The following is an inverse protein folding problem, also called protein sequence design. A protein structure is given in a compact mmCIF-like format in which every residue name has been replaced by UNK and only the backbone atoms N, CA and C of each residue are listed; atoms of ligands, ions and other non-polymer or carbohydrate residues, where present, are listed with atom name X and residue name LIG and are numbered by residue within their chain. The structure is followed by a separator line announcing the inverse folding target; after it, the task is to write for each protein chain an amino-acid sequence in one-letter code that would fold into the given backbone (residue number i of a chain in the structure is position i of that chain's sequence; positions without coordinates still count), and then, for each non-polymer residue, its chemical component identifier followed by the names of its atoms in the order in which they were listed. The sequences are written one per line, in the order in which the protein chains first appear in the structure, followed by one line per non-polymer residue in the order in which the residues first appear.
data_IF_077454738159
#
_entry.id   IF_077454738159
#
_cell.length_a   1.000
_cell.length_b   1.000
_cell.length_c   1.000
_cell.angle_alpha   90.00
_cell.angle_beta   90.00
_cell.angle_gamma   90.00
#
_symmetry.space_group_name_H-M   'P 1'
#
loop_
_entity.id
_entity.type
_entity.pdbx_description
1 polymer ?
#
# COMPACT_ATOMS: atom_id res chain seq x y z
N UNK A 1 -3.16 23.67 13.96
CA UNK A 1 -1.85 22.77 14.29
C UNK A 1 -2.35 21.75 14.90
N UNK A 2 -2.50 21.13 13.35
CA UNK A 2 -3.39 20.00 13.96
C UNK A 2 -2.41 18.24 14.16
N UNK A 3 -1.98 17.51 15.05
CA UNK A 3 -1.34 16.61 14.77
C UNK A 3 -2.12 15.60 14.16
N UNK A 4 -2.03 14.99 13.23
CA UNK A 4 -2.13 13.78 12.09
C UNK A 4 -2.03 12.45 12.84
N UNK A 5 -3.14 12.13 13.45
CA UNK A 5 -2.69 10.92 14.38
C UNK A 5 -3.27 9.87 13.42
N UNK A 6 -1.76 8.97 12.90
CA UNK A 6 -1.25 7.96 11.92
C UNK A 6 -2.10 6.93 12.52
N UNK A 7 -3.19 6.52 12.37
CA UNK A 7 -3.52 5.53 12.74
C UNK A 7 -2.96 3.84 11.48
N UNK A 8 -1.76 3.42 12.40
CA UNK A 8 -0.98 2.37 11.77
C UNK A 8 -2.02 0.91 11.52
N UNK A 9 -1.78 1.18 10.18
CA UNK A 9 -3.14 0.18 9.45
C UNK A 9 -2.41 -0.01 7.86
N UNK A 10 -2.72 -1.17 7.22
CA UNK A 10 -1.87 -1.43 6.20
C UNK A 10 -1.39 -0.33 5.19
N UNK A 11 -0.01 -0.06 4.72
CA UNK A 11 0.73 0.56 4.38
C UNK A 11 0.43 0.67 3.02
N UNK A 12 -0.89 1.22 1.87
CA UNK A 12 -0.87 2.05 0.63
C UNK A 12 0.10 3.60 0.83
N UNK A 13 1.41 2.33 0.12
CA UNK A 13 1.78 3.70 -0.32
C UNK A 13 2.18 4.42 -1.07
N UNK A 14 1.58 5.99 -0.57
CA UNK A 14 2.20 7.01 -1.58
C UNK A 14 3.75 6.72 -1.38
N UNK A 15 4.22 7.71 -2.86
CA UNK A 15 5.49 8.47 -2.69
C UNK A 15 5.14 9.55 -1.48
N UNK A 16 5.94 9.48 -0.80
CA UNK A 16 6.32 10.29 0.12
C UNK A 16 6.16 12.42 -0.99
N UNK A 17 5.54 13.24 0.11
CA UNK A 17 5.47 14.34 -0.58
C UNK A 17 6.51 14.69 -1.47
N UNK A 18 6.51 14.68 -2.21
CA UNK A 18 8.18 15.94 -3.50
C UNK A 18 8.70 14.90 -3.96
N UNK A 19 8.47 13.50 -4.13
CA UNK A 19 9.41 12.63 -4.73
C UNK A 19 8.99 12.00 -6.34
N UNK A 20 8.90 12.36 -7.39
CA UNK A 20 7.92 12.15 -8.29
C UNK A 20 8.87 12.24 -9.37
N UNK A 21 7.62 11.59 -10.70
CA UNK A 21 8.02 11.30 -12.47
C UNK A 21 8.95 12.68 -12.42
N UNK A 22 9.20 13.74 -11.69
CA UNK A 22 9.94 14.99 -12.50
C UNK A 22 11.33 15.42 -11.65
N UNK A 23 11.32 14.29 -10.97
CA UNK A 23 12.63 13.74 -10.16
C UNK A 23 13.33 13.15 -11.30
N UNK A 24 12.74 11.82 -11.98
CA UNK A 24 13.29 11.13 -12.80
C UNK A 24 14.00 12.26 -13.97
N UNK A 25 12.99 12.79 -14.26
CA UNK A 25 12.99 13.78 -15.94
C UNK A 25 14.23 14.89 -15.38
N UNK A 26 14.19 15.50 -14.19
CA UNK A 26 15.22 16.46 -14.23
C UNK A 26 16.56 15.51 -13.86
N UNK A 27 16.60 14.42 -13.81
CA UNK A 27 18.05 13.70 -13.66
C UNK A 27 18.41 12.63 -15.22
N UNK A 28 17.40 13.39 -16.15
CA UNK A 28 17.39 12.97 -17.44
C UNK A 28 17.51 11.16 -17.78
N UNK A 29 16.80 10.63 -16.70
CA UNK A 29 16.30 9.61 -16.91
C UNK A 29 15.30 9.65 -17.88
N UNK A 30 15.65 7.99 -19.05
CA UNK A 30 14.22 8.28 -19.99
C UNK A 30 13.45 7.17 -18.94
N UNK A 31 12.43 7.64 -19.01
CA UNK A 31 10.73 6.65 -18.29
C UNK A 31 10.27 6.26 -19.80
N UNK A 32 9.91 5.10 -19.51
CA UNK A 32 9.15 4.07 -20.29
C UNK A 32 7.52 4.25 -19.55
N UNK A 33 6.30 5.11 -20.16
CA UNK A 33 4.76 4.76 -19.77
C UNK A 33 4.12 3.56 -20.40
N UNK A 34 3.52 3.44 -19.57
CA UNK A 34 2.52 1.68 -20.13
C UNK A 34 1.33 2.13 -19.56
N UNK A 35 0.09 1.76 -19.76
CA UNK A 35 -0.92 1.74 -19.30
C UNK A 35 -1.69 0.70 -19.10
N UNK A 36 -1.88 0.38 -18.43
CA UNK A 36 -2.67 -1.19 -17.51
C UNK A 36 -4.17 -0.95 -17.17
N UNK A 37 -4.95 -1.94 -17.47
CA UNK A 37 -6.74 -2.24 -17.33
C UNK A 37 -6.47 -2.78 -15.95
N UNK A 38 -7.55 -2.94 -14.89
CA UNK A 38 -7.86 -3.47 -14.05
C UNK A 38 -7.68 -4.94 -14.14
N UNK A 39 -6.90 -5.72 -13.39
CA UNK A 39 -6.22 -6.87 -12.87
C UNK A 39 -5.35 -6.78 -13.99
N UNK A 40 -4.78 -6.34 -14.87
CA UNK A 40 -3.44 -6.33 -15.88
C UNK A 40 -2.18 -6.71 -15.01
N UNK A 41 -1.27 -7.81 -15.26
CA UNK A 41 -0.31 -7.60 -14.23
C UNK A 41 1.01 -6.68 -15.07
N UNK A 42 1.50 -5.75 -14.35
CA UNK A 42 2.46 -5.40 -14.34
C UNK A 42 3.71 -6.19 -14.62
N UNK A 43 4.27 -6.97 -13.80
CA UNK A 43 5.23 -7.94 -13.51
C UNK A 43 4.84 -8.96 -12.60
N UNK A 44 5.48 -10.63 -12.63
CA UNK A 44 5.72 -11.38 -11.97
C UNK A 44 7.08 -11.65 -11.19
N UNK A 45 6.62 -13.11 -9.81
CA UNK A 45 8.16 -13.38 -9.29
C UNK A 45 8.69 -14.05 -10.64
N UNK A 46 10.07 -13.91 -10.58
CA UNK A 46 11.17 -14.55 -11.76
C UNK A 46 11.43 -13.56 -13.31
N UNK A 47 10.12 -12.49 -13.10
CA UNK A 47 10.49 -11.90 -13.71
C UNK A 47 12.05 -10.78 -14.10
N UNK A 48 12.92 -10.47 -14.80
CA UNK A 48 13.86 -9.44 -14.52
C UNK A 48 14.02 -8.77 -13.78
N UNK A 49 14.40 -8.02 -12.92
CA UNK A 49 14.64 -7.52 -11.72
C UNK A 49 16.08 -5.82 -12.19
N UNK A 50 15.38 -5.65 -13.40
CA UNK A 50 16.09 -4.68 -14.59
C UNK A 50 15.67 -3.29 -14.20
N UNK A 51 14.77 -3.03 -13.66
CA UNK A 51 13.71 -1.96 -13.75
C UNK A 51 12.97 -1.63 -12.95
N UNK A 52 13.23 0.18 -12.17
CA UNK A 52 12.49 0.29 -11.06
C UNK A 52 11.13 1.24 -11.37
N UNK A 53 10.20 0.93 -11.24
CA UNK A 53 8.26 1.13 -11.65
C UNK A 53 8.03 2.60 -10.67
N UNK A 54 7.17 3.34 -11.49
CA UNK A 54 6.89 4.50 -10.66
C UNK A 54 4.98 4.41 -11.10
N UNK A 55 4.41 4.33 -10.28
CA UNK A 55 2.76 4.78 -10.30
C UNK A 55 2.89 6.43 -10.71
N UNK A 56 1.73 6.78 -11.79
CA UNK A 56 1.69 7.98 -12.53
C UNK A 56 0.23 8.25 -11.91
N UNK A 57 -0.96 7.29 -11.89
CA UNK A 57 -2.37 7.57 -11.90
C UNK A 57 -2.33 6.02 -11.52
N UNK A 58 -3.56 6.30 -10.75
CA UNK A 58 -4.95 4.83 -10.61
C UNK A 58 -4.42 3.70 -9.56
N UNK A 59 -4.71 2.82 -9.30
CA UNK A 59 -3.82 1.83 -7.92
C UNK A 59 -2.83 0.31 -8.67
N UNK A 60 -2.27 0.33 -7.74
CA UNK A 60 -1.34 -0.68 -7.95
C UNK A 60 -1.30 -1.87 -6.71
N UNK A 61 -1.63 -3.35 -6.85
CA UNK A 61 -1.91 -3.83 -6.17
C UNK A 61 -0.22 -4.82 -5.74
N UNK A 62 0.74 -5.06 -4.72
CA UNK A 62 1.91 -5.84 -4.43
C UNK A 62 1.35 -6.77 -3.58
N UNK A 63 1.57 -8.20 -4.34
CA UNK A 63 1.60 -9.50 -3.17
C UNK A 63 1.95 -10.97 -3.49
N UNK A 64 1.95 -11.76 -2.72
CA UNK A 64 2.63 -12.86 -2.26
C UNK A 64 2.23 -13.96 -2.52
N UNK A 65 2.17 -15.13 -2.96
CA UNK A 65 1.74 -16.08 -2.67
C UNK A 65 2.10 -16.81 -2.03
N UNK A 66 1.68 -17.55 -1.04
CA UNK A 66 1.97 -18.35 0.08
C UNK A 66 1.60 -20.19 0.12
N UNK A 67 2.31 -20.98 0.12
CA UNK A 67 1.54 -22.24 0.27
C UNK A 67 0.88 -22.63 -1.07
N UNK A 68 -0.81 -23.07 -0.74
CA UNK A 68 -1.85 -23.78 -2.00
C UNK A 68 -2.80 -22.57 -2.27
N UNK A 69 -2.30 -21.69 -2.82
CA UNK A 69 -2.95 -20.50 -3.47
C UNK A 69 -3.41 -19.24 -2.02
N UNK A 70 -2.50 -18.77 -1.33
CA UNK A 70 -2.79 -17.82 -0.05
C UNK A 70 -2.33 -17.11 -0.43
N UNK A 71 -3.16 -16.07 -1.41
CA UNK A 71 -2.09 -14.41 -0.86
C UNK A 71 -2.12 -13.38 -0.29
N UNK A 72 -0.77 -12.95 -0.06
CA UNK A 72 -0.78 -12.05 0.80
C UNK A 72 -0.52 -10.36 0.24
N UNK A 73 -1.20 -9.24 0.55
CA UNK A 73 -1.07 -7.89 0.20
C UNK A 73 -0.21 -7.03 0.73
N UNK A 74 0.91 -6.75 -0.07
CA UNK A 74 2.42 -5.85 0.83
C UNK A 74 2.18 -5.13 0.96
N UNK A 75 1.45 -4.46 -0.19
CA UNK A 75 1.47 -3.23 -0.79
C UNK A 75 0.06 -2.77 -1.30
N UNK A 76 -0.60 -1.76 -0.95
CA UNK A 76 -1.09 -0.88 -2.14
C UNK A 76 -0.79 0.10 -2.64
N UNK A 77 -0.53 0.74 -3.69
CA UNK A 77 -0.66 1.91 -4.11
C UNK A 77 -1.45 2.96 -4.58
N UNK A 78 -1.50 4.13 -4.91
CA UNK A 78 -2.58 4.69 -5.25
C UNK A 78 -2.18 6.29 -6.17
N UNK A 79 -2.44 6.68 -7.05
CA UNK A 79 -1.97 7.77 -8.07
C UNK A 79 -0.24 8.24 -7.42
N UNK A 80 0.30 7.57 -6.88
CA UNK A 80 1.90 7.64 -6.79
C UNK A 80 2.46 7.00 -5.78
N UNK A 81 3.86 6.37 -6.32
CA UNK A 81 4.90 5.55 -5.47
C UNK A 81 5.61 5.16 -6.50
N UNK A 82 6.56 4.47 -5.93
CA UNK A 82 7.78 3.77 -6.14
C UNK A 82 7.38 2.46 -5.87
N UNK A 83 7.65 1.59 -6.82
CA UNK A 83 7.44 -0.11 -6.50
C UNK A 83 8.27 -1.13 -7.39
N UNK A 84 8.78 -2.13 -7.06
CA UNK A 84 9.74 -2.89 -7.54
C UNK A 84 10.42 -3.23 -6.45
N UNK A 85 11.46 -4.08 -6.73
CA UNK A 85 12.62 -4.07 -6.54
C UNK A 85 14.18 -2.98 -6.68
N UNK A 86 14.74 -2.08 -5.33
CA UNK A 86 15.55 -1.86 -5.97
C UNK A 86 17.02 -2.69 -5.39
N UNK A 87 17.30 -3.23 -5.90
CA UNK A 87 18.20 -3.84 -5.68
C UNK A 87 19.27 -3.47 -7.15
N UNK A 88 19.97 -2.68 -6.15
CA UNK A 88 21.63 -2.84 -6.99
C UNK A 88 22.52 -3.45 -7.21
N UNK A 89 22.53 -4.66 -6.44
CA UNK A 89 23.33 -5.73 -6.35
C UNK A 89 22.69 -6.66 -7.40
N UNK A 90 23.34 -6.80 -8.59
CA UNK A 90 23.67 -8.22 -9.80
C UNK A 90 22.53 -9.14 -9.89
N UNK A 91 21.44 -9.28 -10.40
CA UNK A 91 21.40 -10.92 -10.76
C UNK A 91 19.99 -11.31 -9.29
N UNK A 92 18.90 -10.65 -9.32
CA UNK A 92 18.02 -10.81 -8.86
C UNK A 92 16.96 -10.77 -9.28
N UNK A 93 15.93 -11.78 -9.06
CA UNK A 93 14.61 -11.43 -9.74
C UNK A 93 13.38 -10.75 -8.97
N UNK A 94 12.11 -10.51 -9.52
CA UNK A 94 11.15 -10.05 -8.92
C UNK A 94 10.48 -11.10 -7.79
N UNK A 95 10.24 -11.07 -6.95
CA UNK A 95 9.53 -11.82 -5.61
C UNK A 95 7.95 -11.48 -5.36
N UNK A 96 7.82 -10.98 -6.19
CA UNK A 96 6.33 -9.87 -5.64
C UNK A 96 5.77 -10.24 -7.45
N UNK A 97 4.01 -10.59 -7.00
CA UNK A 97 3.53 -10.02 -8.23
C UNK A 97 3.14 -8.55 -7.64
N UNK A 98 3.01 -7.97 -9.31
CA UNK A 98 2.29 -6.30 -9.32
C UNK A 98 1.19 -6.56 -10.48
N UNK A 99 -0.22 -5.81 -9.95
CA UNK A 99 -1.45 -5.97 -10.67
C UNK A 99 -1.98 -4.53 -9.97
N UNK A 100 -2.51 -4.26 -11.57
CA UNK A 100 -3.47 -2.96 -11.33
C UNK A 100 -4.81 -3.62 -11.02
N UNK A 101 -5.50 -2.57 -10.02
CA UNK A 101 -6.60 -2.96 -8.76
C UNK A 101 -7.61 -1.58 -9.69
N UNK A 102 -6.76 -0.78 -10.42
CA UNK A 102 -7.90 0.26 -11.64
C UNK A 102 -7.46 0.46 -12.58
N UNK A 103 -7.69 0.71 -13.50
CA UNK A 103 -6.96 1.22 -14.52
C UNK A 103 -5.61 2.43 -14.17
N UNK A 104 -4.36 2.06 -14.56
CA UNK A 104 -3.77 2.35 -13.99
C UNK A 104 -2.22 3.02 -15.00
N UNK A 105 -1.65 4.35 -14.89
CA UNK A 105 -0.22 4.50 -15.35
C UNK A 105 0.48 4.50 -14.60
N UNK A 106 1.68 3.36 -15.53
CA UNK A 106 2.97 2.97 -15.18
C UNK A 106 3.98 3.70 -15.41
N UNK A 107 5.26 4.08 -15.19
CA UNK A 107 6.13 4.46 -15.53
C UNK A 107 7.65 3.64 -15.01
N UNK A 108 8.70 3.56 -16.28
CA UNK A 108 9.87 2.30 -15.74
C UNK A 108 11.01 2.95 -16.16
N UNK A 109 12.05 3.19 -15.41
CA UNK A 109 13.56 3.48 -15.42
C UNK A 109 14.38 2.39 -15.52
N UNK A 110 15.08 1.94 -16.34
CA UNK A 110 16.27 1.31 -16.03
C UNK A 110 17.39 1.80 -14.98
N UNK A 111 17.28 0.35 -14.08
CA UNK A 111 18.34 0.44 -13.07
C UNK A 111 19.54 0.85 -13.51
N UNK A 112 20.24 0.11 -14.68
CA UNK A 112 21.89 1.02 -14.97
C UNK A 112 21.83 1.84 -15.25
N UNK A 113 20.45 3.02 -15.82
CA UNK A 113 20.67 4.40 -16.04
C UNK A 113 20.37 4.96 -14.45
N UNK A 114 19.61 4.47 -13.65
CA UNK A 114 19.34 5.13 -12.04
C UNK A 114 20.52 5.20 -11.56
N UNK A 115 21.28 4.00 -11.18
CA UNK A 115 22.60 3.83 -10.32
C UNK A 115 23.81 4.69 -10.92
N UNK A 116 23.82 4.98 -12.36
CA UNK A 116 24.70 6.39 -12.85
C UNK A 116 24.23 7.46 -12.73
N UNK A 117 22.94 7.95 -12.48
CA UNK A 117 22.29 9.26 -11.67
C UNK A 117 22.66 8.89 -10.00
N UNK A 118 22.44 7.78 -9.37
CA UNK A 118 22.88 7.66 -8.28
C UNK A 118 24.57 8.71 -7.88
N UNK A 119 25.07 7.99 -8.39
CA UNK A 119 26.37 8.49 -8.35
C UNK A 119 27.21 9.73 -8.55
N UNK A 120 26.37 10.54 -9.66
CA UNK A 120 26.36 11.89 -10.26
C UNK A 120 25.64 13.09 -9.29
N UNK A 121 24.53 12.31 -8.60
CA UNK A 121 23.69 13.52 -8.42
C UNK A 121 23.12 12.75 -6.97
N UNK A 122 24.10 13.78 -5.61
CA UNK A 122 23.91 12.91 -3.95
C UNK A 122 22.38 13.58 -3.78
N UNK A 123 21.78 15.02 -4.69
CA UNK A 123 20.83 15.14 -3.89
C UNK A 123 19.35 14.54 -4.33
N UNK A 124 19.37 13.98 -5.74
CA UNK A 124 18.81 12.64 -6.52
C UNK A 124 18.76 11.48 -5.15
N UNK A 125 19.84 11.08 -5.06
CA UNK A 125 19.97 9.83 -4.13
C UNK A 125 19.52 10.07 -2.93
N UNK A 126 19.54 11.47 -2.30
CA UNK A 126 18.94 11.96 -0.82
C UNK A 126 17.53 11.80 -0.73
N UNK A 127 16.62 12.11 -1.63
CA UNK A 127 15.50 12.16 -2.28
C UNK A 127 14.96 10.78 -2.25
N UNK A 128 15.36 9.85 -3.07
CA UNK A 128 15.32 8.85 -3.16
C UNK A 128 15.41 7.74 -1.87
N UNK A 129 16.44 7.63 -1.37
CA UNK A 129 16.70 7.54 -0.09
C UNK A 129 15.80 7.79 0.91
N UNK A 130 15.14 8.86 0.95
CA UNK A 130 13.89 9.26 1.86
C UNK A 130 12.64 8.78 1.91
N UNK A 131 12.46 8.58 0.20
CA UNK A 131 11.10 7.56 -0.39
C UNK A 131 11.38 6.28 0.33
N UNK A 132 12.21 5.55 0.32
CA UNK A 132 12.58 4.32 0.50
C UNK A 132 12.44 3.86 2.16
N UNK A 133 13.12 5.11 2.70
CA UNK A 133 13.15 4.75 4.08
C UNK A 133 11.58 5.12 5.18
N UNK A 134 10.67 5.89 4.02
CA UNK A 134 9.36 6.13 4.33
C UNK A 134 8.25 5.06 4.29
N UNK A 135 8.84 4.59 3.24
CA UNK A 135 8.40 2.78 2.51
C UNK A 135 8.24 1.70 4.04
N UNK A 136 9.68 2.00 4.23
CA UNK A 136 10.01 0.95 5.29
C UNK A 136 9.57 1.42 6.52
N UNK A 137 9.34 3.15 6.77
CA UNK A 137 8.44 3.05 8.45
C UNK A 137 7.31 2.25 7.97
N UNK A 138 6.12 2.44 6.92
CA UNK A 138 5.00 2.12 6.38
C UNK A 138 5.02 0.38 6.68
N UNK A 139 6.08 -0.06 6.26
CA UNK A 139 6.05 -1.38 6.12
C UNK A 139 6.13 -2.24 8.08
N UNK A 140 6.98 -1.27 8.75
CA UNK A 140 6.95 -1.72 10.14
C UNK A 140 5.86 -1.19 10.87
N UNK A 141 4.98 -0.41 10.71
CA UNK A 141 3.63 -0.30 11.24
C UNK A 141 2.63 -1.75 10.58
N UNK A 142 2.50 -1.98 9.13
CA UNK A 142 2.02 -2.99 8.82
C UNK A 142 2.24 -4.50 9.78
N UNK A 143 3.34 -5.10 9.73
CA UNK A 143 4.16 -5.66 10.65
C UNK A 143 3.90 -5.64 12.27
N UNK A 144 3.75 -4.39 13.26
CA UNK A 144 3.31 -4.10 14.34
C UNK A 144 1.46 -4.07 14.41
N UNK A 145 0.50 -4.04 13.37
CA UNK A 145 -0.68 -4.11 13.08
C UNK A 145 -0.96 -5.54 13.13
N UNK A 146 -0.39 -6.53 12.22
CA UNK A 146 -0.30 -7.95 12.03
C UNK A 146 -0.04 -8.34 13.84
N UNK A 147 0.89 -8.13 14.85
CA UNK A 147 1.49 -8.40 15.88
C UNK A 147 -0.06 -8.26 17.12
N UNK A 148 0.04 -6.93 16.76
CA UNK A 148 -0.41 -6.84 18.21
C UNK A 148 -1.97 -6.09 18.17
N UNK A 149 -3.08 -5.69 17.04
CA UNK A 149 -4.63 -6.10 16.29
C UNK A 149 -5.35 -6.94 16.22
N UNK A 150 -6.63 -6.85 16.86
CA UNK A 150 -7.52 -7.84 16.47
C UNK A 150 -8.05 -7.66 14.82
N UNK A 151 -8.88 -8.83 13.95
CA UNK A 151 -9.20 -8.20 12.62
C UNK A 151 -9.83 -7.48 12.64
N UNK A 152 -11.21 -7.27 13.59
CA UNK A 152 -12.01 -5.87 13.35
C UNK A 152 -11.22 -4.69 13.35
N UNK A 153 -9.93 -4.47 14.77
CA UNK A 153 -9.52 -3.02 14.45
C UNK A 153 -8.55 -2.90 13.15
N UNK A 154 -7.85 -4.14 12.49
CA UNK A 154 -7.42 -3.80 11.36
C UNK A 154 -8.43 -3.51 9.82
N UNK A 155 -9.30 -4.41 10.09
CA UNK A 155 -10.57 -4.19 9.08
C UNK A 155 -10.56 -2.70 8.95
N UNK A 156 -11.37 -2.40 10.16
CA UNK A 156 -11.66 -1.05 10.33
C UNK A 156 -10.11 0.43 10.38
N UNK A 157 -9.33 -0.07 10.06
CA UNK A 157 -8.25 0.81 9.94
C UNK A 157 -8.01 0.58 8.34
N UNK A 158 -7.68 -0.23 7.76
CA UNK A 158 -8.19 -0.46 6.33
C UNK A 158 -9.27 -0.16 6.02
N UNK A 159 -10.14 -0.22 6.20
CA UNK A 159 -11.35 0.54 5.61
C UNK A 159 -11.21 2.27 5.75
N UNK A 160 -10.87 2.83 6.63
CA UNK A 160 -10.16 4.23 7.32
C UNK A 160 -9.69 5.18 6.18
N UNK A 161 -8.47 3.86 6.00
CA UNK A 161 -7.37 4.65 5.12
C UNK A 161 -7.42 4.26 3.30
N UNK A 162 -8.78 3.13 3.55
CA UNK A 162 -9.23 2.86 1.83
C UNK A 162 -10.61 4.56 1.83
N UNK A 163 -10.76 5.16 2.70
CA UNK A 163 -11.80 5.86 2.28
C UNK A 163 -10.88 7.23 2.67
N UNK A 164 -9.70 7.35 3.12
CA UNK A 164 -8.98 8.48 2.49
C UNK A 164 -8.21 8.74 1.40
N UNK A 165 -8.33 7.17 0.94
CA UNK A 165 -7.40 7.09 -0.15
C UNK A 165 -8.62 7.37 -1.72
N UNK A 166 -9.26 6.72 -1.40
CA UNK A 166 -10.51 6.10 -2.69
C UNK A 166 -11.57 6.78 -2.31
N UNK A 167 -12.03 7.37 -1.31
CA UNK A 167 -13.27 8.03 -1.19
C UNK A 167 -13.61 8.94 -2.06
N UNK A 168 -14.36 9.61 -2.30
CA UNK A 168 -15.26 10.29 -2.83
C UNK A 168 -16.92 10.12 -2.22
N UNK A 169 -17.22 11.43 -1.00
CA UNK A 169 -18.26 11.84 -0.75
C UNK A 169 -18.61 10.44 0.28
N UNK A 170 -17.65 9.71 1.21
CA UNK A 170 -17.92 8.69 2.00
C UNK A 170 -17.97 7.54 1.36
N UNK A 171 -18.00 7.18 -0.54
CA UNK A 171 -17.72 6.05 -0.86
C UNK A 171 -16.43 6.02 -1.15
N UNK A 172 -16.02 4.50 -0.78
CA UNK A 172 -14.57 3.87 -1.48
C UNK A 172 -15.12 3.43 -3.04
N UNK A 173 -14.24 4.48 -3.39
CA UNK A 173 -14.58 3.99 -5.30
C UNK A 173 -13.76 3.08 -5.67
N UNK A 174 -13.59 1.80 -5.03
CA UNK A 174 -13.26 0.74 -5.64
C UNK A 174 -13.73 -0.77 -5.18
N UNK A 175 -13.95 -1.57 -6.08
CA UNK A 175 -14.73 -2.64 -6.31
C UNK A 175 -13.58 -3.41 -5.43
N UNK A 176 -14.27 -4.02 -4.19
CA UNK A 176 -13.07 -4.94 -3.57
C UNK A 176 -14.54 -5.91 -2.83
N UNK A 177 -13.86 -6.93 -2.96
CA UNK A 177 -14.12 -8.79 -2.19
C UNK A 177 -13.84 -8.49 -0.89
N UNK A 178 -14.54 -9.83 0.19
CA UNK A 178 -13.99 -9.77 1.23
C UNK A 178 -12.87 -10.92 1.64
N UNK A 179 -12.59 -11.14 -0.01
CA UNK A 179 -10.97 -12.04 -0.10
C UNK A 179 -9.92 -10.87 -0.68
N UNK A 180 -10.52 -9.94 -1.69
CA UNK A 180 -9.25 -8.92 -1.25
C UNK A 180 -8.85 -8.36 0.07
N UNK A 181 -10.20 -8.36 0.67
CA UNK A 181 -9.99 -7.43 1.75
C UNK A 181 -9.04 -8.28 2.95
N UNK A 182 -9.74 -9.60 2.47
CA UNK A 182 -9.40 -10.44 3.92
C UNK A 182 -7.55 -10.58 3.22
N UNK A 183 -6.53 -10.51 2.05
CA UNK A 183 -5.28 -11.07 1.45
C UNK A 183 -5.08 -9.45 2.11
N UNK A 184 -5.50 -8.30 2.10
CA UNK A 184 -4.86 -6.98 2.71
C UNK A 184 -4.37 -6.92 3.87
N UNK A 185 -5.16 -7.40 5.16
CA UNK A 185 -4.87 -7.57 6.32
C UNK A 185 -4.41 -9.00 6.96
N UNK A 186 -4.44 -9.93 6.22
CA UNK A 186 -3.71 -10.91 6.67
C UNK A 186 -4.27 -11.83 7.22
N UNK A 187 -5.96 -12.32 6.62
CA UNK A 187 -6.89 -13.00 7.54
C UNK A 187 -7.56 -13.54 6.61
N UNK A 188 -8.52 -14.52 7.21
CA UNK A 188 -9.06 -15.57 6.39
C UNK A 188 -10.61 -14.43 5.65
N UNK A 189 -11.12 -15.00 4.71
CA UNK A 189 -12.39 -14.35 3.98
C UNK A 189 -13.45 -14.72 5.25
N UNK A 190 -13.90 -15.70 5.92
CA UNK A 190 -14.98 -15.94 6.75
C UNK A 190 -14.57 -14.72 8.01
N UNK A 191 -13.52 -14.74 8.72
CA UNK A 191 -13.49 -13.41 9.20
C UNK A 191 -13.39 -12.31 9.01
N UNK A 192 -13.52 -11.84 8.25
CA UNK A 192 -13.34 -10.47 7.19
C UNK A 192 -14.80 -10.53 6.68
N UNK A 193 -16.18 -11.19 6.63
CA UNK A 193 -17.09 -11.51 6.17
C UNK A 193 -17.97 -11.15 7.84
N UNK A 194 -17.63 -11.66 8.63
CA UNK A 194 -18.14 -11.85 9.99
C UNK A 194 -18.02 -10.18 10.36
N UNK A 195 -16.78 -9.74 10.74
CA UNK A 195 -16.85 -8.21 10.96
C UNK A 195 -17.29 -7.13 9.92
N UNK A 196 -17.39 -7.64 8.70
CA UNK A 196 -18.37 -6.31 7.84
C UNK A 196 -19.57 -6.36 8.02
N UNK A 197 -20.43 -7.88 8.49
CA UNK A 197 -21.55 -8.15 8.53
C UNK A 197 -21.95 -7.40 10.21
N UNK A 198 -20.93 -7.27 11.03
CA UNK A 198 -21.05 -6.23 11.88
C UNK A 198 -20.81 -4.76 11.96
N UNK A 199 -20.20 -4.31 11.34
CA UNK A 199 -20.29 -3.03 10.58
C UNK A 199 -21.51 -3.04 9.96
N UNK A 200 -21.65 -3.41 9.14
CA UNK A 200 -22.86 -3.33 8.48
C UNK A 200 -24.45 -2.93 9.36
N UNK A 201 -24.46 -4.15 9.97
CA UNK A 201 -25.68 -3.97 11.41
C UNK A 201 -25.60 -2.53 12.76
N UNK A 202 -24.59 -2.80 12.64
CA UNK A 202 -24.36 -1.62 13.33
C UNK A 202 -24.52 -0.50 12.62
N UNK A 203 -24.54 0.06 11.55
CA UNK A 203 -24.95 1.04 10.63
C UNK A 203 -23.52 1.89 10.52
N UNK A 204 -22.44 1.55 10.56
CA UNK A 204 -21.32 2.05 10.25
C UNK A 204 -21.03 2.41 8.97
N UNK A 205 -20.76 0.85 8.36
CA UNK A 205 -21.09 1.00 6.71
C UNK A 205 -22.08 0.18 5.88
N UNK A 206 -21.99 0.48 4.95
CA UNK A 206 -23.12 0.11 3.79
C UNK A 206 -22.38 -0.74 2.85
N UNK A 207 -22.65 -1.71 1.97
CA UNK A 207 -22.01 -2.14 0.84
C UNK A 207 -23.00 -2.13 -0.66
N UNK A 208 -22.10 -1.11 -1.60
CA UNK A 208 -23.37 -1.06 -2.64
C UNK A 208 -22.60 -1.61 -3.99
N UNK A 209 -22.60 -2.22 -4.39
CA UNK A 209 -22.53 -3.08 -6.31
C UNK A 209 -20.84 -3.19 -5.57
N UNK A 210 -20.81 -3.85 -4.50
CA UNK A 210 -19.04 -4.37 -4.65
C UNK A 210 -18.46 -2.94 -3.78
N UNK A 211 -18.88 -1.76 -3.68
CA UNK A 211 -18.71 -0.52 -3.56
C UNK A 211 -18.88 -0.39 -1.78
N UNK A 212 -17.94 0.21 -0.64
CA UNK A 212 -18.22 0.11 0.60
C UNK A 212 -18.31 1.96 1.14
N UNK A 213 -19.57 2.13 1.70
CA UNK A 213 -20.06 3.58 2.15
C UNK A 213 -19.75 3.83 3.57
N UNK A 214 -18.93 4.76 3.70
CA UNK A 214 -18.91 4.75 5.33
C UNK A 214 -19.62 5.94 5.88
N UNK A 215 -20.78 5.09 6.63
CA UNK A 215 -21.64 6.08 6.85
C UNK A 215 -21.70 6.39 8.48
N UNK A 216 -20.87 5.61 9.23
CA UNK A 216 -20.11 6.76 10.63
C UNK A 216 -18.76 6.35 10.59
N UNK A 217 -18.08 7.60 10.28
CA UNK A 217 -16.56 7.44 10.34
C UNK A 217 -15.83 7.58 11.38
N UNK A 218 -17.00 8.19 12.45
CA UNK A 218 -16.44 8.06 14.18
C UNK A 218 -16.32 6.97 14.66
N UNK A 219 -17.07 6.08 14.43
CA UNK A 219 -17.34 5.06 15.03
C UNK A 219 -16.42 4.33 14.22
N UNK A 220 -16.27 4.42 13.18
CA UNK A 220 -15.57 3.42 12.31
C UNK A 220 -13.69 3.91 12.93
N UNK A 221 -13.22 4.83 12.90
CA UNK A 221 -11.75 5.35 13.43
C UNK A 221 -11.66 4.69 15.12
N UNK A 222 -12.81 5.12 15.64
CA UNK A 222 -13.00 4.73 17.23
C UNK A 222 -12.51 3.19 17.14
N UNK A 223 -13.00 1.92 16.46
CA UNK A 223 -12.72 0.59 16.26
C UNK A 223 -11.68 0.68 15.44
N UNK A 224 -10.88 1.53 14.67
CA UNK A 224 -9.49 1.36 14.06
C UNK A 224 -8.45 1.68 15.02
N UNK A 225 -8.76 2.36 16.18
CA UNK A 225 -7.66 2.69 17.29
C UNK A 225 -7.84 1.30 18.34
N UNK A 226 -8.58 0.83 18.54
CA UNK A 226 -8.43 -0.42 19.21
C UNK A 226 -9.06 0.14 20.58
N UNK A 227 -9.24 -1.22 21.51
CA UNK A 227 -9.43 -0.64 22.79
C UNK A 227 -7.81 -0.27 23.36
N UNK A 228 -8.16 1.12 23.81
CA UNK A 228 -6.89 2.28 24.43
C UNK A 228 -6.65 1.12 26.23
N UNK A 229 -5.31 0.78 25.99
CA UNK A 229 -4.70 -0.16 26.75
C UNK A 229 -3.52 -0.86 26.35
N UNK A 230 -2.61 -0.18 26.25
CA UNK A 230 -1.00 -0.54 26.53
C UNK A 230 -0.26 0.88 26.40
N UNK A 231 -0.23 1.42 27.30
CA UNK A 231 0.59 2.36 27.26
C UNK A 231 1.94 1.39 27.46
N UNK A 232 2.62 1.69 26.56
CA UNK A 232 3.98 0.74 26.74
C UNK A 232 5.02 2.02 27.17
N UNK A 233 4.96 2.34 28.55
CA UNK A 233 5.96 2.96 29.41
C UNK A 233 7.37 1.83 28.79
N UNK A 234 8.37 2.80 28.29
CA UNK A 234 9.47 2.11 27.53
C UNK A 234 10.69 1.77 28.85
N UNK A 235 10.48 1.04 29.01
CA UNK A 235 11.79 0.26 29.54
C UNK A 235 12.11 -1.39 29.04
N UNK A 236 12.96 -1.40 28.06
CA UNK A 236 13.81 -2.22 27.32
C UNK A 236 14.62 -2.52 28.62
N UNK A 237 14.58 -4.08 29.36
CA UNK A 237 15.91 -4.35 29.61
C UNK A 237 16.78 -4.88 29.07
N UNK A 238 18.06 -4.05 29.72
CA UNK A 238 19.40 -4.13 28.69
C UNK A 238 19.75 -5.95 28.94
#
# INVERSE_FOLDING_TARGET
MLASHNTGGFAATSAPEGFGLDDFERAGLRVVERRFEPKDTIFTPGDPDDQLYFLLSGAVRLYKIYGDYKEATTALLKDSGVFGKLNLVEGRWQDVFAEAVTEARVASVQKAALERVIKSDPEFALRLFSSLSERLRQSDEVIESLLHREVSTRLATLLVNLGDRFGEDDLIDVRLTHQDLANMIASTREAVSKVMSELQRDGVIETRNRRIAILDRDALSKRASGPSGLSVDGQLPI
#
